data_IF_218981655519
#
_entry.id   IF_218981655519
#
_cell.length_a   1.000
_cell.length_b   1.000
_cell.length_c   1.000
_cell.angle_alpha   90.00
_cell.angle_beta   90.00
_cell.angle_gamma   90.00
#
_symmetry.space_group_name_H-M   'P 1'
#
loop_
_entity.id
_entity.type
_entity.pdbx_description
1 polymer ?
#
# COMPACT_ATOMS: atom_id res chain seq x y z
N UNK A 1 -19.43 4.12 16.40
CA UNK A 1 -18.10 3.55 15.84
C UNK A 1 -17.29 2.65 17.45
N UNK A 2 -16.59 1.91 16.59
CA UNK A 2 -16.02 0.79 17.60
C UNK A 2 -14.69 1.58 18.61
N UNK A 3 -14.73 1.37 19.74
CA UNK A 3 -13.44 1.55 20.63
C UNK A 3 -12.27 1.50 20.31
N UNK A 4 -11.91 0.50 19.24
CA UNK A 4 -10.10 -0.14 18.74
C UNK A 4 -10.37 0.79 17.84
N UNK A 5 -11.15 1.12 17.14
CA UNK A 5 -10.72 2.61 15.98
C UNK A 5 -10.69 3.42 16.42
N UNK A 6 -11.02 4.25 17.25
CA UNK A 6 -11.16 4.81 17.91
C UNK A 6 -9.47 5.15 19.00
N UNK A 7 -9.26 4.35 19.37
CA UNK A 7 -7.70 4.40 19.99
C UNK A 7 -6.87 4.34 18.86
N UNK A 8 -7.23 4.15 17.63
CA UNK A 8 -6.41 4.18 16.51
C UNK A 8 -6.30 5.25 15.88
N UNK A 9 -7.17 6.13 16.14
CA UNK A 9 -6.97 7.33 15.59
C UNK A 9 -6.62 8.08 16.62
N UNK A 10 -6.62 8.25 17.85
CA UNK A 10 -6.20 8.76 18.80
C UNK A 10 -4.73 8.77 18.93
N UNK A 11 -4.19 7.29 18.34
CA UNK A 11 -2.58 7.21 18.66
C UNK A 11 -1.94 7.43 17.17
N UNK A 12 -2.79 7.57 15.91
CA UNK A 12 -2.52 8.45 14.79
C UNK A 12 -1.99 10.02 14.98
N UNK A 13 -3.41 10.68 15.50
CA UNK A 13 -2.89 11.79 15.94
C UNK A 13 -1.87 12.44 17.16
N UNK A 14 -1.97 11.85 17.82
CA UNK A 14 -0.59 11.78 19.07
C UNK A 14 0.82 11.46 18.58
N UNK A 15 0.66 10.91 17.06
CA UNK A 15 2.17 10.65 16.49
C UNK A 15 2.53 8.88 16.85
N UNK A 16 1.86 8.26 17.85
CA UNK A 16 2.69 7.27 18.51
C UNK A 16 2.14 5.44 17.61
N UNK A 17 0.87 5.86 16.75
CA UNK A 17 0.40 4.81 15.57
C UNK A 17 1.88 4.04 15.42
N UNK A 18 2.00 2.82 15.10
CA UNK A 18 2.46 2.10 14.07
C UNK A 18 1.82 2.68 12.09
N UNK A 19 2.83 2.39 11.56
CA UNK A 19 3.09 3.24 9.65
C UNK A 19 1.82 2.69 9.35
N UNK A 20 1.25 0.93 9.61
CA UNK A 20 0.19 0.32 9.04
C UNK A 20 -1.09 1.03 9.45
N UNK A 21 -1.53 1.68 10.89
CA UNK A 21 -2.61 2.28 11.08
C UNK A 21 -2.46 3.83 10.75
N UNK A 22 -1.38 4.18 10.33
CA UNK A 22 -1.31 5.30 9.64
C UNK A 22 -1.95 6.16 8.83
N UNK A 23 -1.56 4.56 7.62
CA UNK A 23 -2.07 4.35 6.42
C UNK A 23 -2.98 4.09 6.66
N UNK A 24 -4.09 2.85 7.26
CA UNK A 24 -5.49 2.73 7.62
C UNK A 24 -6.41 3.30 7.86
N UNK A 25 -5.84 4.50 8.79
CA UNK A 25 -6.69 5.57 9.19
C UNK A 25 -6.83 6.69 8.04
N UNK A 26 -5.96 6.84 7.31
CA UNK A 26 -5.52 8.08 6.40
C UNK A 26 -6.63 7.67 5.05
N UNK A 27 -6.75 6.33 4.89
CA UNK A 27 -7.98 5.94 3.74
C UNK A 27 -9.22 5.66 4.00
N UNK A 28 -9.17 5.38 5.79
CA UNK A 28 -10.53 5.73 6.40
C UNK A 28 -11.09 7.10 6.28
N UNK A 29 -10.40 8.21 6.73
CA UNK A 29 -10.81 9.41 6.44
C UNK A 29 -11.13 9.83 5.61
N UNK A 30 -10.10 10.00 3.89
CA UNK A 30 -10.83 9.64 3.04
C UNK A 30 -12.09 9.61 2.42
N UNK A 31 -12.47 8.40 2.93
CA UNK A 31 -14.24 7.60 2.34
C UNK A 31 -15.18 8.24 3.80
N UNK A 32 -14.58 8.48 5.01
CA UNK A 32 -15.38 8.67 6.01
C UNK A 32 -15.24 9.84 7.05
N UNK A 33 -16.39 11.04 6.33
CA UNK A 33 -16.36 12.28 7.10
C UNK A 33 -16.33 12.29 8.52
N UNK A 34 -16.83 11.12 9.34
CA UNK A 34 -17.03 11.64 10.67
C UNK A 34 -14.93 10.92 11.35
N UNK A 35 -14.60 9.92 10.63
CA UNK A 35 -13.28 9.87 11.38
C UNK A 35 -12.34 10.85 10.88
N UNK A 36 -12.62 11.35 9.68
CA UNK A 36 -11.99 13.12 9.17
C UNK A 36 -11.66 14.22 10.53
N UNK A 37 -12.94 13.96 10.95
CA UNK A 37 -12.74 15.15 11.87
C UNK A 37 -13.04 15.04 13.42
N UNK A 38 -12.87 13.68 13.55
CA UNK A 38 -11.79 12.98 14.78
C UNK A 38 -10.65 13.38 14.95
N UNK A 39 -10.16 12.82 13.78
CA UNK A 39 -8.89 12.87 13.37
C UNK A 39 -8.11 14.19 13.52
N UNK A 40 -8.44 15.15 13.23
CA UNK A 40 -8.14 16.55 13.00
C UNK A 40 -8.22 17.29 14.54
N UNK A 41 -9.78 16.73 15.15
CA UNK A 41 -9.53 17.21 16.84
C UNK A 41 -8.65 16.99 17.46
N UNK A 42 -8.95 15.13 17.37
CA UNK A 42 -7.25 15.33 18.71
C UNK A 42 -6.12 15.31 17.78
N UNK A 43 -5.59 16.10 16.41
CA UNK A 43 -4.61 16.26 16.14
C UNK A 43 -4.29 17.40 16.62
N UNK A 44 -5.44 18.98 16.52
CA UNK A 44 -5.72 20.23 16.99
C UNK A 44 -4.91 19.83 18.55
N UNK A 45 -6.03 18.74 19.33
CA UNK A 45 -5.29 18.92 20.73
C UNK A 45 -4.01 18.44 20.90
N UNK A 46 -3.22 17.83 20.00
CA UNK A 46 -2.20 17.11 20.43
C UNK A 46 -1.37 18.34 20.19
N UNK A 47 -1.59 19.19 19.08
CA UNK A 47 -0.43 20.10 18.63
C UNK A 47 -0.49 21.23 19.76
N UNK A 48 -1.78 21.63 20.39
CA UNK A 48 -1.88 22.64 21.49
C UNK A 48 -1.22 22.28 22.62
N UNK A 49 -1.70 20.67 22.84
CA UNK A 49 -0.63 20.30 24.11
C UNK A 49 0.89 20.49 23.83
N UNK A 50 1.73 20.12 22.85
CA UNK A 50 2.57 19.86 22.47
C UNK A 50 3.21 21.53 22.86
N UNK A 51 2.19 22.70 22.25
CA UNK A 51 2.78 23.81 22.31
C UNK A 51 2.88 24.48 23.41
N UNK A 52 2.38 24.10 24.69
CA UNK A 52 2.19 24.84 26.34
C UNK A 52 3.96 24.53 26.41
N UNK A 53 3.71 25.79 26.51
CA UNK A 53 5.34 26.42 26.99
C UNK A 53 5.37 25.64 28.35
N UNK A 54 6.81 25.24 28.41
CA UNK A 54 7.76 24.47 29.90
C UNK A 54 7.81 26.14 30.39
N UNK A 55 7.06 25.32 31.71
CA UNK A 55 7.09 26.53 32.80
C UNK A 55 8.21 26.17 33.62
N UNK A 56 9.13 26.41 33.45
CA UNK A 56 10.26 26.82 34.51
C UNK A 56 9.95 26.07 35.77
N UNK A 57 10.67 24.95 36.47
CA UNK A 57 10.38 24.31 37.92
C UNK A 57 10.96 25.42 38.42
N UNK A 58 10.43 25.97 39.92
CA UNK A 58 10.72 26.62 40.45
C UNK A 58 12.18 25.98 41.48
N UNK A 59 13.42 27.23 41.25
CA UNK A 59 14.37 26.41 42.18
C UNK A 59 14.87 25.83 43.09
N UNK A 60 13.37 26.28 44.18
CA UNK A 60 13.50 25.75 45.71
C UNK A 60 13.26 23.99 45.56
N UNK A 61 12.71 23.60 44.49
CA UNK A 61 12.20 21.91 44.24
C UNK A 61 13.15 20.82 43.71
N UNK A 62 14.23 21.87 42.82
CA UNK A 62 15.67 21.51 41.59
C UNK A 62 16.77 21.17 43.25
N UNK A 63 16.71 22.13 43.79
CA UNK A 63 17.64 22.28 44.62
C UNK A 63 17.58 21.20 46.08
N UNK A 64 16.14 20.80 46.48
CA UNK A 64 15.79 19.75 47.36
C UNK A 64 16.18 18.34 46.64
N UNK A 65 15.86 18.09 45.18
CA UNK A 65 16.29 17.25 44.81
C UNK A 65 17.40 16.99 43.93
N UNK A 66 18.23 17.88 44.00
CA UNK A 66 20.04 18.07 43.81
C UNK A 66 20.51 17.79 44.99
N UNK A 67 20.27 18.48 46.51
CA UNK A 67 20.55 17.98 47.54
C UNK A 67 20.38 16.73 48.29
N UNK A 68 19.14 15.43 47.34
CA UNK A 68 18.84 14.76 47.60
C UNK A 68 19.44 13.74 47.14
N UNK A 69 20.28 13.69 45.90
CA UNK A 69 20.80 12.89 44.77
C UNK A 69 22.06 13.22 43.98
N UNK A 70 22.78 14.01 45.05
CA UNK A 70 23.98 14.55 45.32
C UNK A 70 25.27 13.48 46.44
N UNK A 71 24.38 13.01 47.11
CA UNK A 71 25.36 11.57 47.91
C UNK A 71 25.78 10.70 47.22
N UNK A 72 25.57 10.46 46.13
CA UNK A 72 26.58 9.57 45.20
C UNK A 72 26.46 9.82 43.84
N UNK A 73 28.34 10.88 43.34
CA UNK A 73 28.68 10.34 42.38
C UNK A 73 30.26 11.33 42.93
N UNK A 74 31.24 10.30 42.67
CA UNK A 74 32.47 11.09 42.71
C UNK A 74 32.87 10.42 41.10
N UNK A 75 33.36 12.27 40.46
CA UNK A 75 33.78 12.23 39.14
C UNK A 75 35.33 11.96 38.92
N UNK A 76 35.05 10.65 38.33
CA UNK A 76 35.87 10.55 37.60
C UNK A 76 36.12 11.00 36.41
N UNK A 77 36.38 12.47 36.02
CA UNK A 77 36.77 12.56 34.44
C UNK A 77 38.01 11.89 33.83
N UNK A 78 37.03 11.16 32.59
CA UNK A 78 37.68 10.32 31.45
C UNK A 78 37.69 10.76 30.32
N UNK A 79 39.04 11.14 29.29
CA UNK A 79 38.79 11.80 28.07
C UNK A 79 37.79 10.99 26.92
N UNK A 80 37.63 10.00 27.43
CA UNK A 80 36.61 8.94 26.68
C UNK A 80 35.29 9.24 26.80
N UNK A 81 34.59 9.76 27.66
CA UNK A 81 33.56 10.47 28.26
C UNK A 81 32.95 11.60 27.55
N UNK A 82 34.20 11.93 27.23
CA UNK A 82 34.03 13.88 26.74
C UNK A 82 34.12 13.48 25.15
N UNK A 83 34.93 12.70 24.61
CA UNK A 83 34.57 12.65 23.22
C UNK A 83 33.04 11.71 22.93
N UNK A 84 32.46 10.98 23.76
CA UNK A 84 31.54 10.34 23.58
C UNK A 84 30.39 11.05 23.95
N UNK A 85 30.63 12.23 24.62
CA UNK A 85 29.72 13.72 24.83
C UNK A 85 29.33 14.78 23.61
N UNK A 86 30.96 14.92 23.15
CA UNK A 86 30.29 15.43 21.88
C UNK A 86 29.96 14.81 20.61
N UNK A 87 30.14 13.71 20.56
CA UNK A 87 29.27 12.76 19.31
C UNK A 87 27.97 12.33 20.06
N UNK A 88 27.44 12.41 20.87
CA UNK A 88 25.92 11.64 21.03
C UNK A 88 25.23 13.26 21.80
N UNK A 89 25.56 14.45 22.17
CA UNK A 89 24.72 15.03 23.16
C UNK A 89 24.40 16.47 21.93
N UNK A 90 25.06 16.38 20.68
CA UNK A 90 24.80 17.14 19.67
C UNK A 90 24.22 16.40 18.47
N UNK A 91 23.07 16.35 18.40
CA UNK A 91 22.22 15.06 17.63
C UNK A 91 22.75 15.36 15.76
N UNK A 92 23.01 16.90 16.13
CA UNK A 92 23.91 16.96 14.63
C UNK A 92 24.83 16.46 14.04
N UNK A 93 25.79 16.27 14.93
CA UNK A 93 26.81 15.53 14.35
C UNK A 93 26.79 14.02 14.52
N UNK A 94 25.95 13.27 15.66
CA UNK A 94 25.77 11.60 15.30
C UNK A 94 24.67 11.53 13.84
N UNK A 95 23.88 12.65 13.36
CA UNK A 95 23.50 12.55 12.59
C UNK A 95 24.67 12.58 11.44
N UNK A 96 25.28 13.34 10.98
CA UNK A 96 25.99 13.33 9.93
C UNK A 96 27.12 12.13 10.12
N UNK A 97 27.58 11.39 10.73
CA UNK A 97 28.09 10.42 11.03
C UNK A 97 27.46 9.47 10.25
N UNK A 98 26.45 9.09 11.14
CA UNK A 98 25.80 8.23 10.41
C UNK A 98 25.20 8.23 8.92
N UNK A 99 25.16 9.43 8.67
CA UNK A 99 24.77 9.41 6.95
C UNK A 99 25.88 9.28 6.34
N UNK A 100 26.82 9.62 6.51
CA UNK A 100 28.09 9.58 5.71
C UNK A 100 28.10 7.77 6.20
N UNK A 101 28.37 7.07 7.13
CA UNK A 101 28.06 5.59 7.12
C UNK A 101 27.32 4.99 5.82
N UNK A 102 26.19 5.36 5.94
CA UNK A 102 24.68 4.62 5.22
C UNK A 102 25.03 5.33 3.74
N UNK A 103 25.94 6.20 3.35
CA UNK A 103 26.36 6.51 2.10
C UNK A 103 27.43 5.93 1.48
N UNK A 104 28.18 5.24 2.36
CA UNK A 104 29.28 4.82 2.09
C UNK A 104 29.09 2.95 1.90
N UNK A 105 27.96 2.99 2.81
CA UNK A 105 27.64 0.91 2.26
C UNK A 105 26.54 1.33 1.31
N UNK A 106 25.75 2.51 1.35
CA UNK A 106 24.96 1.94 -0.16
C UNK A 106 25.98 2.25 -1.71
N UNK A 107 26.98 3.12 -1.76
CA UNK A 107 28.01 3.15 -2.48
C UNK A 107 28.97 2.17 -3.21
N UNK A 108 29.18 1.26 -1.91
CA UNK A 108 29.89 -0.02 -2.33
C UNK A 108 28.50 -0.72 -2.48
N UNK A 109 27.38 -1.15 -2.61
CA UNK A 109 26.90 -1.87 -2.93
C UNK A 109 26.12 -1.40 -4.77
N UNK A 110 26.13 -0.36 -5.09
CA UNK A 110 25.90 0.55 -6.53
C UNK A 110 27.30 -0.42 -7.10
N UNK A 111 28.56 0.37 -6.49
CA UNK A 111 29.71 -0.05 -7.43
C UNK A 111 30.39 -1.31 -7.50
N UNK A 112 30.25 -1.99 -6.47
CA UNK A 112 30.71 -3.29 -6.51
C UNK A 112 29.77 -4.14 -7.06
N UNK A 113 28.40 -4.10 -7.79
CA UNK A 113 27.79 -4.67 -8.32
C UNK A 113 28.39 -5.95 -9.93
N UNK A 114 28.93 -7.42 -9.57
CA UNK A 114 29.67 -8.05 -10.37
C UNK A 114 28.25 -7.67 -12.01
N UNK A 115 28.32 -7.15 -12.89
CA UNK A 115 27.51 -7.84 -14.19
C UNK A 115 27.51 -8.89 -14.02
N UNK A 116 25.75 -9.82 -13.65
CA UNK A 116 26.06 -10.84 -14.11
C UNK A 116 25.52 -11.25 -14.88
N UNK A 117 26.56 -12.07 -15.89
CA UNK A 117 25.88 -12.46 -17.26
C UNK A 117 25.46 -13.09 -17.07
N UNK A 118 24.34 -13.15 -17.24
CA UNK A 118 23.93 -15.08 -17.13
C UNK A 118 24.26 -15.41 -18.19
N UNK A 119 25.32 -16.40 -18.71
CA UNK A 119 25.27 -17.03 -19.59
C UNK A 119 24.49 -17.89 -19.50
N UNK A 120 22.92 -18.29 -20.36
CA UNK A 120 22.29 -19.56 -20.72
C UNK A 120 23.10 -20.50 -20.90
N UNK A 121 22.68 -21.86 -20.46
CA UNK A 121 22.68 -22.89 -21.32
C UNK A 121 22.50 -23.36 -22.54
N UNK A 122 22.68 -24.03 -23.34
CA UNK A 122 21.95 -24.52 -24.41
C UNK A 122 20.93 -24.78 -24.03
N UNK A 123 20.88 -26.21 -22.90
CA UNK A 123 19.71 -27.14 -22.69
C UNK A 123 18.51 -25.84 -21.88
N UNK A 124 19.50 -24.99 -20.90
CA UNK A 124 18.11 -24.03 -20.58
C UNK A 124 16.90 -23.37 -21.61
N UNK A 125 18.30 -22.70 -22.91
CA UNK A 125 17.84 -22.41 -23.63
C UNK A 125 16.67 -23.18 -24.49
N UNK A 126 16.56 -24.29 -24.82
CA UNK A 126 16.03 -25.56 -25.82
C UNK A 126 14.77 -26.04 -24.45
N UNK A 127 14.76 -26.14 -23.64
CA UNK A 127 13.97 -26.43 -22.65
C UNK A 127 13.07 -24.97 -22.29
N UNK A 128 13.23 -23.59 -22.44
CA UNK A 128 12.69 -22.05 -22.71
C UNK A 128 11.60 -22.59 -23.96
N UNK A 129 12.38 -23.00 -25.25
CA UNK A 129 11.95 -22.86 -26.38
C UNK A 129 10.57 -24.06 -26.31
N UNK A 130 10.95 -25.14 -26.18
CA UNK A 130 9.49 -26.24 -25.53
C UNK A 130 8.54 -25.37 -24.80
N UNK A 131 8.82 -24.73 -23.79
CA UNK A 131 7.80 -23.96 -22.44
C UNK A 131 7.14 -23.09 -23.58
N UNK A 132 7.61 -22.61 -24.47
CA UNK A 132 7.12 -21.30 -25.06
C UNK A 132 6.24 -21.88 -26.01
N UNK A 133 6.65 -23.09 -26.90
CA UNK A 133 5.50 -23.75 -27.84
C UNK A 133 4.53 -24.40 -27.22
N UNK A 134 4.82 -25.33 -25.89
CA UNK A 134 4.21 -25.44 -25.16
C UNK A 134 2.87 -24.76 -24.93
N UNK A 135 2.99 -23.34 -24.28
CA UNK A 135 2.47 -22.14 -24.10
C UNK A 135 1.64 -21.56 -25.14
N UNK A 136 1.99 -21.51 -26.57
CA UNK A 136 1.43 -21.00 -27.77
C UNK A 136 0.05 -22.22 -28.45
N UNK A 137 0.36 -23.37 -28.15
CA UNK A 137 -0.42 -24.45 -28.48
C UNK A 137 -1.77 -24.07 -27.59
N UNK A 138 -1.56 -24.04 -25.89
CA UNK A 138 -2.29 -23.73 -25.27
C UNK A 138 -3.59 -22.86 -25.26
N UNK A 139 -2.42 -21.52 -25.61
CA UNK A 139 -3.13 -20.33 -26.41
C UNK A 139 -3.96 -20.59 -27.60
N UNK A 140 -3.49 -21.40 -28.73
CA UNK A 140 -4.45 -21.71 -29.91
C UNK A 140 -5.90 -22.79 -29.70
N UNK A 141 -5.59 -23.74 -28.76
CA UNK A 141 -6.49 -24.54 -28.39
C UNK A 141 -7.80 -23.18 -27.31
N UNK A 142 -7.56 -22.63 -27.01
CA UNK A 142 -8.50 -21.80 -26.12
C UNK A 142 -9.32 -20.54 -27.20
N UNK A 143 -8.47 -20.55 -28.47
CA UNK A 143 -9.15 -19.21 -28.87
C UNK A 143 -9.55 -20.26 -29.93
N UNK A 144 -9.59 -21.72 -30.65
CA UNK A 144 -10.02 -22.22 -31.12
C UNK A 144 -11.45 -22.69 -30.69
N UNK A 145 -11.12 -23.01 -29.42
CA UNK A 145 -12.79 -23.22 -28.66
C UNK A 145 -13.45 -22.10 -28.28
N UNK A 146 -12.79 -20.97 -28.28
CA UNK A 146 -13.17 -19.79 -28.05
C UNK A 146 -14.36 -19.77 -29.49
N UNK A 147 -13.68 -19.25 -30.53
CA UNK A 147 -14.13 -19.32 -31.81
C UNK A 147 -15.28 -20.32 -31.96
N UNK A 148 -15.25 -21.25 -31.85
CA UNK A 148 -16.38 -22.34 -32.38
C UNK A 148 -17.61 -21.97 -31.35
N UNK A 149 -17.24 -21.77 -30.08
CA UNK A 149 -18.26 -21.63 -29.18
C UNK A 149 -19.49 -20.18 -29.34
N UNK A 150 -18.17 -19.06 -29.83
CA UNK A 150 -18.78 -18.09 -30.46
C UNK A 150 -19.38 -17.94 -31.38
N UNK A 151 -19.55 -19.11 -32.53
CA UNK A 151 -20.23 -19.25 -34.20
C UNK A 151 -21.06 -20.36 -34.36
N UNK A 152 -20.79 -21.05 -33.02
CA UNK A 152 -22.05 -22.31 -33.14
C UNK A 152 -22.69 -21.76 -31.99
N UNK A 153 -22.49 -22.00 -30.77
CA UNK A 153 -23.78 -21.44 -29.78
C UNK A 153 -24.18 -20.05 -29.47
N UNK A 154 -23.56 -19.04 -29.72
CA UNK A 154 -23.32 -17.70 -29.73
C UNK A 154 -24.22 -17.21 -31.25
N UNK A 155 -23.64 -17.17 -32.32
CA UNK A 155 -24.70 -16.12 -33.70
C UNK A 155 -25.37 -17.66 -34.27
N UNK A 156 -25.18 -18.76 -34.05
CA UNK A 156 -26.19 -19.37 -34.63
C UNK A 156 -27.47 -19.89 -33.43
N UNK A 157 -27.10 -20.09 -32.92
CA UNK A 157 -28.16 -20.55 -31.87
C UNK A 157 -28.94 -19.87 -30.63
N UNK A 158 -27.76 -18.62 -29.98
CA UNK A 158 -28.53 -17.67 -29.32
C UNK A 158 -28.88 -16.49 -30.14
N UNK A 159 -28.42 -16.10 -31.23
CA UNK A 159 -28.80 -14.75 -32.42
C UNK A 159 -29.72 -15.43 -32.99
N UNK A 160 -28.97 -15.78 -34.17
CA UNK A 160 -29.28 -16.21 -35.62
C UNK A 160 -30.85 -16.81 -34.89
N UNK A 161 -31.28 -17.52 -34.96
CA UNK A 161 -32.20 -18.64 -34.55
C UNK A 161 -33.52 -17.88 -33.82
N UNK A 162 -33.74 -17.42 -32.80
CA UNK A 162 -34.74 -16.60 -32.52
C UNK A 162 -34.80 -15.44 -33.27
N UNK A 163 -33.99 -14.85 -33.82
CA UNK A 163 -34.32 -13.96 -35.10
C UNK A 163 -35.02 -14.66 -35.99
N UNK A 164 -34.73 -15.68 -36.55
CA UNK A 164 -35.98 -16.27 -37.56
C UNK A 164 -36.70 -16.98 -36.71
N UNK A 165 -36.74 -17.63 -35.84
CA UNK A 165 -38.21 -17.27 -34.97
C UNK A 165 -39.63 -16.55 -35.15
N UNK A 166 -38.45 -14.94 -34.49
CA UNK A 166 -39.24 -13.94 -34.64
C UNK A 166 -39.98 -13.52 -36.44
N UNK A 167 -39.39 -13.62 -37.10
CA UNK A 167 -39.46 -13.28 -38.48
C UNK A 167 -40.89 -14.58 -39.18
N UNK A 168 -40.44 -15.82 -38.67
CA UNK A 168 -41.78 -16.55 -38.67
C UNK A 168 -42.82 -16.28 -38.45
N UNK A 169 -43.08 -15.99 -36.80
CA UNK A 169 -43.94 -15.50 -36.26
C UNK A 169 -45.07 -14.02 -36.89
N UNK A 170 -44.12 -13.29 -37.50
CA UNK A 170 -44.93 -12.23 -38.15
C UNK A 170 -45.35 -12.36 -39.53
N UNK A 171 -44.49 -13.59 -40.10
CA UNK A 171 -44.91 -13.63 -41.19
C UNK A 171 -46.18 -14.49 -41.20
N UNK A 172 -46.51 -15.41 -40.04
CA UNK A 172 -47.67 -16.40 -39.39
C UNK A 172 -48.85 -15.27 -39.31
N UNK A 173 -48.59 -14.38 -38.55
CA UNK A 173 -49.53 -13.26 -38.09
C UNK A 173 -50.09 -12.48 -39.61
N UNK A 174 -48.90 -11.76 -40.42
CA UNK A 174 -49.22 -11.44 -41.43
C UNK A 174 -50.52 -12.53 -42.07
N UNK A 175 -50.03 -13.56 -42.71
CA UNK A 175 -50.88 -14.15 -43.15
C UNK A 175 -51.88 -15.03 -42.58
N UNK A 176 -51.90 -14.80 -41.69
CA UNK A 176 -53.54 -15.13 -40.84
C UNK A 176 -54.36 -14.08 -40.75
N UNK A 177 -54.10 -12.61 -41.09
CA UNK A 177 -54.73 -11.25 -41.33
C UNK A 177 -54.97 -11.29 -42.76
N UNK A 178 -54.87 -11.96 -43.72
CA UNK A 178 -55.11 -12.01 -45.21
C UNK A 178 -55.71 -13.19 -45.68
N UNK A 179 -56.21 -13.95 -44.17
CA UNK A 179 -57.14 -14.58 -44.87
C UNK A 179 -58.51 -14.79 -43.99
N UNK A 180 -58.63 -13.17 -43.25
CA UNK A 180 -60.22 -12.68 -42.57
C UNK A 180 -60.44 -11.38 -43.83
N UNK A 181 -59.92 -11.22 -44.49
CA UNK A 181 -59.92 -9.99 -45.69
C UNK A 181 -60.71 -10.48 -46.83
N UNK A 182 -60.82 -11.36 -47.22
CA UNK A 182 -61.69 -11.96 -48.05
C UNK A 182 -62.99 -12.85 -47.72
N UNK A 183 -63.59 -12.14 -46.77
CA UNK A 183 -65.05 -12.39 -46.12
C UNK A 183 -65.80 -11.63 -46.29
N UNK A 184 -66.42 -10.92 -47.17
CA UNK A 184 -67.52 -10.35 -47.37
C UNK A 184 -67.05 -8.92 -48.87
#
# INVERSE_FOLDING_TARGET
MKEELLNKIISVAYGDASLKDKISIYFLAKKDGEVKNLLNEYKHSANTTHNLGFEECPDNIIEKVTNSINSKTVQSKSMLTDIYSIIFRRPVFSGAVLGVIIMAVISTFIINRPEIKQQYTKQQIELADEQVKQSFALVASVLNKTKNTVEKEVLTDRVSRPIKQSFNLVNEYLKGENKNENIN
#
